data_IF_362715504379
#
_entry.id   IF_362715504379
#
_cell.length_a   1.000
_cell.length_b   1.000
_cell.length_c   1.000
_cell.angle_alpha   90.00
_cell.angle_beta   90.00
_cell.angle_gamma   90.00
#
_symmetry.space_group_name_H-M   'P 1'
#
loop_
_entity.id
_entity.type
_entity.pdbx_description
1 polymer ?
#
# COMPACT_ATOMS: atom_id res chain seq x y z
N UNK A 1 6.96 8.47 -2.82
CA UNK A 1 5.18 9.09 -3.52
C UNK A 1 4.47 8.16 -3.01
N UNK A 2 3.66 8.72 -2.35
CA UNK A 2 2.78 7.94 -0.96
C UNK A 2 1.77 6.99 -1.76
N UNK A 3 1.56 5.94 -1.43
CA UNK A 3 0.03 5.38 -1.02
C UNK A 3 -0.95 6.17 -1.36
N UNK A 4 -1.62 5.86 -2.79
CA UNK A 4 -2.82 7.07 -2.73
C UNK A 4 -3.71 7.02 -2.37
N UNK A 5 -4.46 7.49 -0.81
CA UNK A 5 -5.38 7.34 -0.32
C UNK A 5 -6.89 7.80 -0.72
N UNK A 6 -6.98 7.51 -1.90
CA UNK A 6 -8.18 8.04 -3.22
C UNK A 6 -9.48 6.58 -2.59
N UNK A 7 -10.26 7.24 -2.53
CA UNK A 7 -11.78 6.01 -3.19
C UNK A 7 -11.64 6.11 -4.46
N UNK A 8 -11.26 5.06 -4.77
CA UNK A 8 -11.24 4.08 -6.33
C UNK A 8 -12.93 4.00 -6.49
N UNK A 9 -13.28 4.06 -7.94
CA UNK A 9 -14.27 3.28 -8.28
C UNK A 9 -14.27 2.00 -8.54
N UNK A 10 -15.31 0.80 -9.00
CA UNK A 10 -15.41 -0.68 -9.46
C UNK A 10 -14.73 -0.63 -10.90
N UNK A 11 -13.38 -1.30 -10.37
CA UNK A 11 -12.39 -1.46 -11.48
C UNK A 11 -11.17 -2.53 -10.79
N UNK A 12 -10.05 -2.26 -11.67
CA UNK A 12 -8.80 -3.14 -11.45
C UNK A 12 -7.95 -1.69 -11.82
N UNK A 13 -7.43 -1.70 -10.52
CA UNK A 13 -6.21 -0.55 -10.30
C UNK A 13 -5.09 -1.04 -9.50
N UNK A 14 -3.41 -0.34 -10.27
CA UNK A 14 -2.37 -0.91 -10.10
C UNK A 14 -2.06 0.64 -9.82
N UNK A 15 -1.35 -0.08 -8.63
CA UNK A 15 -0.29 1.59 -7.65
C UNK A 15 1.04 0.71 -7.49
N UNK A 16 1.79 1.35 -8.12
CA UNK A 16 3.12 1.45 -7.87
C UNK A 16 4.03 2.45 -6.51
N UNK A 17 4.13 1.67 -5.37
CA UNK A 17 4.65 2.02 -4.34
C UNK A 17 6.59 2.70 -4.68
N UNK A 18 7.05 3.93 -4.08
CA UNK A 18 8.30 3.87 -4.34
C UNK A 18 9.18 4.26 -2.98
N UNK A 19 9.30 3.00 -2.10
CA UNK A 19 10.30 2.78 -1.28
C UNK A 19 11.35 3.41 -1.15
N UNK A 20 11.87 4.73 -1.97
CA UNK A 20 13.53 4.82 -2.14
C UNK A 20 14.01 5.43 -0.75
N UNK A 21 12.93 6.53 -0.06
CA UNK A 21 13.02 7.65 0.82
C UNK A 21 12.94 6.40 2.11
N UNK A 22 12.16 5.71 2.18
CA UNK A 22 12.15 4.83 3.83
C UNK A 22 13.26 3.48 4.21
N UNK A 23 13.71 3.77 5.42
CA UNK A 23 14.87 2.92 5.68
C UNK A 23 14.27 1.38 5.89
N UNK A 24 15.19 0.65 5.49
CA UNK A 24 15.11 -0.73 5.88
C UNK A 24 14.47 -1.39 7.20
N UNK A 25 13.45 -2.08 7.10
CA UNK A 25 12.23 -2.31 8.03
C UNK A 25 11.12 -3.01 7.91
N UNK A 26 10.14 -3.36 8.79
CA UNK A 26 8.98 -3.65 8.50
C UNK A 26 7.77 -2.99 8.48
N UNK A 27 7.15 -2.71 7.29
CA UNK A 27 6.11 -1.63 7.19
C UNK A 27 4.99 -2.28 6.87
N UNK A 28 4.13 -2.52 7.63
CA UNK A 28 2.69 -2.52 7.08
C UNK A 28 1.60 -1.68 6.72
N UNK A 29 0.50 -2.32 5.93
CA UNK A 29 -0.15 -1.75 5.36
C UNK A 29 -1.31 -2.37 4.81
N UNK A 30 -2.33 -1.12 4.68
CA UNK A 30 -3.98 -1.90 4.79
C UNK A 30 -4.28 -1.76 3.49
N UNK A 31 -4.71 -2.36 2.37
CA UNK A 31 -6.05 -2.42 1.50
C UNK A 31 -7.28 -2.35 2.26
N UNK A 32 -8.54 -1.05 1.59
CA UNK A 32 -9.60 -1.15 2.59
C UNK A 32 -10.36 -1.02 0.99
N UNK A 33 -11.49 -1.76 1.29
CA UNK A 33 -12.74 -1.10 0.43
C UNK A 33 -13.86 -1.02 0.98
N UNK A 34 -15.27 -1.26 0.49
CA UNK A 34 -16.52 -1.09 1.28
C UNK A 34 -16.84 -2.47 2.07
N UNK A 35 -16.30 -3.18 1.94
CA UNK A 35 -17.12 -4.70 2.28
C UNK A 35 -16.27 -5.38 2.97
N UNK A 36 -14.84 -4.97 2.83
CA UNK A 36 -13.29 -5.49 3.66
C UNK A 36 -12.33 -4.86 3.62
N UNK A 37 -11.23 -5.35 4.78
CA UNK A 37 -10.08 -4.79 5.28
C UNK A 37 -8.96 -5.63 5.19
N UNK A 38 -7.80 -5.42 4.50
CA UNK A 38 -7.13 -6.58 4.26
C UNK A 38 -5.62 -5.71 4.79
N UNK A 39 -4.69 -6.20 6.19
CA UNK A 39 -3.74 -5.36 6.43
C UNK A 39 -2.49 -6.95 5.75
N UNK A 40 -1.41 -6.52 5.31
CA UNK A 40 -0.47 -6.47 4.84
C UNK A 40 0.83 -6.67 5.59
N UNK A 41 1.98 -6.94 5.63
CA UNK A 41 3.48 -6.59 5.78
C UNK A 41 4.35 -6.53 4.55
N UNK A 42 5.26 -5.33 4.65
CA UNK A 42 6.12 -5.19 3.54
C UNK A 42 7.67 -5.21 4.52
N UNK A 43 8.59 -6.41 4.14
CA UNK A 43 10.03 -6.23 4.46
C UNK A 43 10.20 -5.14 3.71
N UNK A 44 11.13 -4.22 4.07
CA UNK A 44 11.95 -3.50 2.57
C UNK A 44 13.50 -3.96 3.42
N UNK A 45 14.17 -4.31 2.46
CA UNK A 45 15.43 -4.40 3.15
C UNK A 45 16.37 -3.98 1.80
N UNK A 46 17.74 -3.44 2.10
CA UNK A 46 18.46 -2.87 1.04
C UNK A 46 19.45 -3.61 1.11
#
# INVERSE_FOLDING_TARGET
ETLTDEVQGEGSYSVRFSANDLPSGIYYYELQTKTSTHTRKMILNR
#
